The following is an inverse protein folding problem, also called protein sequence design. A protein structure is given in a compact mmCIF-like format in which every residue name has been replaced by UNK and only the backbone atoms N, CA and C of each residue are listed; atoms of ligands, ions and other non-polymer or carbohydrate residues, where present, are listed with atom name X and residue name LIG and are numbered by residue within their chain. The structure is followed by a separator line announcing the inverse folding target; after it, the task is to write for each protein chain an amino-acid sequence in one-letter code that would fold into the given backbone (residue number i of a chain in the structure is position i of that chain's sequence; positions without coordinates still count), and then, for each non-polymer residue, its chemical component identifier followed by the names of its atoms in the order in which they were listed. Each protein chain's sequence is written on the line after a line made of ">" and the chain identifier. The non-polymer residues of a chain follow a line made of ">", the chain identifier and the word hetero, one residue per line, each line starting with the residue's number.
data_IF_714651442360
#
_entry.id   IF_714651442360
#
_cell.length_a   1.000
_cell.length_b   1.000
_cell.length_c   1.000
_cell.angle_alpha   90.00
_cell.angle_beta   90.00
_cell.angle_gamma   90.00
#
_symmetry.space_group_name_H-M   'P 1'
#
loop_
_entity.id
_entity.type
_entity.pdbx_description
1 polymer ?
#
# COMPACT_ATOMS: atom_id res chain seq x y z
N UNK A 1 -35.53 1.01 68.03
CA UNK A 1 -34.79 -0.04 67.41
C UNK A 1 -34.99 0.06 65.93
N UNK A 2 -34.16 0.42 65.29
CA UNK A 2 -33.98 0.51 64.11
C UNK A 2 -34.51 1.63 62.82
N UNK A 3 -34.57 2.32 62.44
CA UNK A 3 -34.20 3.26 60.63
C UNK A 3 -33.62 2.67 60.08
N UNK A 4 -33.82 2.17 59.58
CA UNK A 4 -32.95 1.88 57.63
C UNK A 4 -32.68 2.99 56.84
N UNK A 5 -32.25 3.88 57.19
CA UNK A 5 -31.93 5.02 55.91
C UNK A 5 -30.67 3.64 54.73
N UNK A 6 -31.22 3.65 53.64
CA UNK A 6 -31.20 3.08 52.37
C UNK A 6 -30.36 4.45 51.79
N UNK A 7 -29.28 4.25 51.90
CA UNK A 7 -27.91 5.47 50.89
C UNK A 7 -27.59 4.17 50.23
N UNK A 8 -28.71 5.20 48.62
CA UNK A 8 -28.63 4.77 47.89
C UNK A 8 -26.93 5.16 47.44
N UNK A 9 -25.69 4.55 46.98
CA UNK A 9 -24.60 4.68 46.74
C UNK A 9 -25.24 4.47 44.98
N UNK A 10 -25.05 5.67 44.08
CA UNK A 10 -24.93 5.77 42.91
C UNK A 10 -23.77 6.18 42.60
N UNK A 11 -23.00 4.73 42.36
CA UNK A 11 -22.06 4.47 41.86
C UNK A 11 -22.04 4.88 40.09
N UNK A 12 -21.41 6.70 40.30
CA UNK A 12 -20.88 7.27 39.60
C UNK A 12 -19.56 6.30 38.89
N UNK A 13 -20.27 5.70 37.41
CA UNK A 13 -19.03 5.07 36.78
C UNK A 13 -18.49 5.98 36.73
N UNK A 14 -17.13 6.63 36.65
CA UNK A 14 -16.61 7.88 35.94
C UNK A 14 -16.53 7.37 34.17
N UNK A 15 -17.24 7.97 34.16
CA UNK A 15 -17.02 7.58 32.49
C UNK A 15 -16.28 7.98 32.04
N UNK A 16 -14.62 7.02 31.59
CA UNK A 16 -13.45 6.97 31.41
C UNK A 16 -13.76 8.06 29.76
N UNK A 17 -13.53 8.89 30.03
CA UNK A 17 -13.54 10.49 28.71
C UNK A 17 -12.57 9.02 28.03
N UNK A 18 -12.50 8.52 26.96
CA UNK A 18 -11.87 8.12 26.03
C UNK A 18 -11.67 9.19 24.76
N UNK A 19 -10.22 10.01 25.55
CA UNK A 19 -9.55 11.24 24.15
C UNK A 19 -10.18 10.84 22.78
N UNK A 20 -9.83 11.58 21.70
CA UNK A 20 -9.64 11.22 20.39
C UNK A 20 -8.04 11.11 20.08
N UNK A 21 -7.39 9.98 19.93
CA UNK A 21 -6.45 9.92 20.01
C UNK A 21 -6.10 9.26 18.59
N UNK A 22 -4.88 9.53 17.96
CA UNK A 22 -4.45 8.01 16.94
C UNK A 22 -2.76 8.16 17.18
N UNK A 23 -2.60 6.92 16.42
CA UNK A 23 -1.64 6.62 16.40
C UNK A 23 -0.38 7.35 15.32
N UNK A 24 -1.13 8.10 14.53
CA UNK A 24 0.44 8.96 13.03
C UNK A 24 -0.21 10.38 13.81
N UNK A 25 0.48 11.35 13.65
CA UNK A 25 -0.07 12.60 13.15
C UNK A 25 -0.33 13.43 12.17
N UNK A 26 0.29 12.01 11.01
CA UNK A 26 -0.22 12.63 10.02
C UNK A 26 0.28 11.27 9.21
N UNK A 27 -1.06 11.10 7.84
CA UNK A 27 -1.21 10.06 6.68
C UNK A 27 -0.45 10.85 4.96
N UNK A 28 0.21 9.64 4.82
CA UNK A 28 0.13 9.64 3.06
C UNK A 28 -1.15 8.71 2.81
N UNK A 29 -1.66 9.17 1.49
CA UNK A 29 -2.92 8.21 1.01
C UNK A 29 -2.46 8.03 -0.70
N UNK A 30 -2.47 7.20 -1.25
CA UNK A 30 -2.17 7.17 -2.70
C UNK A 30 -3.33 7.66 -3.25
N UNK A 31 -3.36 8.29 -4.63
CA UNK A 31 -4.12 9.01 -5.27
C UNK A 31 -4.96 7.49 -5.71
N UNK A 32 -6.34 7.74 -5.59
CA UNK A 32 -7.35 7.14 -6.56
C UNK A 32 -6.88 5.65 -5.52
N UNK A 33 -6.86 5.63 -4.43
CA UNK A 33 -6.43 4.69 -2.81
C UNK A 33 -7.01 5.42 -2.00
N UNK A 34 -7.20 4.19 -0.75
CA UNK A 34 -7.93 4.27 0.68
C UNK A 34 -6.86 4.08 1.51
N UNK A 35 -6.98 4.97 2.16
CA UNK A 35 -5.95 5.28 4.05
C UNK A 35 -7.04 4.85 4.87
N UNK A 36 -7.12 3.64 5.43
CA UNK A 36 -7.02 3.65 6.94
C UNK A 36 -6.87 4.03 7.71
N UNK A 37 -6.98 4.95 8.66
CA UNK A 37 -6.58 5.68 9.74
C UNK A 37 -6.26 5.07 11.25
N UNK A 38 -5.29 4.42 11.98
CA UNK A 38 -5.29 4.50 13.10
C UNK A 38 -5.38 4.93 14.43
N UNK A 39 -6.85 4.57 14.98
CA UNK A 39 -7.00 4.97 15.89
C UNK A 39 -6.58 4.60 17.21
N UNK A 40 -6.15 5.35 18.05
CA UNK A 40 -5.80 4.94 19.67
C UNK A 40 -6.72 4.92 20.75
N UNK A 41 -7.41 5.95 20.65
CA UNK A 41 -8.87 6.13 20.93
C UNK A 41 -9.68 6.75 20.79
N UNK A 42 -10.98 6.91 21.32
CA UNK A 42 -12.64 7.85 20.61
C UNK A 42 -13.40 7.15 21.15
N UNK A 43 -14.60 7.43 21.01
CA UNK A 43 -16.05 7.16 21.11
C UNK A 43 -16.81 6.23 19.98
N UNK A 44 -16.23 6.26 18.83
CA UNK A 44 -16.11 5.65 17.76
C UNK A 44 -17.49 6.38 16.46
N UNK A 45 -18.16 7.50 17.26
CA UNK A 45 -18.90 8.21 16.42
C UNK A 45 -18.20 9.71 16.38
N UNK A 46 -17.43 9.77 14.86
CA UNK A 46 -17.34 10.90 14.47
C UNK A 46 -17.92 11.17 13.30
N UNK A 47 -17.49 12.76 13.44
CA UNK A 47 -18.14 14.13 12.07
C UNK A 47 -16.11 14.38 11.69
N UNK A 48 -16.57 14.68 10.82
CA UNK A 48 -15.48 14.23 9.28
C UNK A 48 -15.37 15.73 8.44
N UNK A 49 -14.49 16.14 8.70
CA UNK A 49 -14.43 17.12 8.10
C UNK A 49 -13.01 17.95 7.01
N UNK A 50 -12.92 17.67 5.38
CA UNK A 50 -11.59 18.02 4.73
C UNK A 50 -11.79 19.39 4.14
N UNK A 51 -10.78 19.82 4.54
CA UNK A 51 -10.66 21.36 4.03
C UNK A 51 -10.77 21.65 2.54
N UNK A 52 -9.88 20.63 1.50
CA UNK A 52 -9.64 20.81 0.48
C UNK A 52 -10.09 19.28 -0.29
N UNK A 53 -11.58 19.19 -0.51
CA UNK A 53 -12.03 17.68 -0.95
C UNK A 53 -11.76 17.35 -2.39
N UNK A 54 -10.95 18.37 -3.40
CA UNK A 54 -10.42 18.33 -4.73
C UNK A 54 -9.23 17.64 -4.16
N UNK A 55 -8.50 17.13 -3.31
CA UNK A 55 -7.65 16.81 -2.63
C UNK A 55 -7.96 15.23 -2.17
N UNK A 56 -8.85 15.10 -1.38
CA UNK A 56 -9.16 14.21 -1.01
C UNK A 56 -10.58 13.90 -0.07
N UNK A 57 -11.12 12.89 0.24
CA UNK A 57 -12.22 12.85 0.98
C UNK A 57 -12.26 11.88 1.99
N UNK A 58 -13.36 11.65 3.59
CA UNK A 58 -13.13 11.16 4.01
C UNK A 58 -14.63 10.48 4.48
N UNK A 59 -14.53 9.40 5.34
CA UNK A 59 -15.49 8.57 5.98
C UNK A 59 -15.36 7.59 6.78
N UNK A 60 -16.31 6.80 7.48
CA UNK A 60 -16.47 5.90 7.96
C UNK A 60 -16.75 4.57 8.17
N UNK A 61 -16.26 3.03 8.14
CA UNK A 61 -16.68 1.61 8.34
C UNK A 61 -16.94 1.59 9.17
N UNK A 62 -18.15 0.35 9.34
CA UNK A 62 -18.36 -0.35 10.89
C UNK A 62 -18.22 -1.33 10.21
N UNK A 63 -17.49 -2.44 11.69
CA UNK A 63 -17.43 -4.06 11.13
C UNK A 63 -16.22 -4.39 11.63
N UNK A 64 -15.28 -3.42 11.98
CA UNK A 64 -13.91 -3.36 12.59
C UNK A 64 -13.48 -3.78 14.20
N UNK A 65 -12.42 -4.76 14.29
CA UNK A 65 -11.78 -5.83 15.39
C UNK A 65 -10.96 -4.25 16.20
N UNK A 66 -10.62 -4.30 17.24
CA UNK A 66 -10.08 -3.29 18.08
C UNK A 66 -9.83 -2.42 17.60
N UNK A 67 -10.93 -1.29 17.02
CA UNK A 67 -11.12 0.03 17.27
C UNK A 67 -12.43 0.55 18.04
N UNK A 68 -11.94 1.93 18.27
CA UNK A 68 -13.63 2.76 19.11
C UNK A 68 -15.02 2.15 18.24
N UNK A 69 -15.68 1.50 19.29
CA UNK A 69 -16.64 0.62 18.48
C UNK A 69 -17.21 0.34 17.40
N UNK A 70 -15.98 -0.33 16.93
CA UNK A 70 -16.31 -1.07 15.98
C UNK A 70 -15.82 -0.03 14.54
N UNK A 71 -15.22 1.34 14.67
CA UNK A 71 -15.68 1.99 13.53
C UNK A 71 -14.36 2.62 13.18
N UNK A 72 -14.24 2.51 12.11
CA UNK A 72 -12.68 2.43 11.32
C UNK A 72 -13.18 4.33 10.74
N UNK A 73 -11.92 5.17 10.93
CA UNK A 73 -12.15 6.35 9.56
C UNK A 73 -11.19 5.65 8.39
N UNK A 74 -11.52 6.40 7.49
CA UNK A 74 -10.67 6.11 5.91
C UNK A 74 -10.55 7.30 5.64
N UNK A 75 -9.95 7.64 4.44
CA UNK A 75 -9.22 8.80 3.90
C UNK A 75 -9.39 8.13 2.17
N UNK A 76 -10.06 8.99 1.50
CA UNK A 76 -9.58 8.76 -0.13
C UNK A 76 -8.73 9.48 -0.81
N UNK A 77 -7.44 9.28 -1.65
CA UNK A 77 -6.84 10.21 -2.36
C UNK A 77 -7.45 10.27 -3.77
N UNK A 78 -7.81 12.02 -3.98
CA UNK A 78 -8.31 12.24 -5.19
C UNK A 78 -7.03 12.68 -5.89
N UNK A 79 -6.53 13.33 -5.72
CA UNK A 79 -5.47 14.30 -6.67
C UNK A 79 -4.06 14.41 -5.34
N UNK A 80 -3.06 14.91 -5.99
CA UNK A 80 -1.98 14.97 -5.99
C UNK A 80 -1.80 15.86 -4.70
N UNK A 81 -1.68 15.85 -3.17
CA UNK A 81 -1.20 17.46 -2.86
C UNK A 81 -1.95 17.14 -1.30
N UNK A 82 -1.72 18.47 -0.40
CA UNK A 82 -1.30 18.39 0.54
C UNK A 82 -3.50 18.98 1.21
N UNK A 83 -3.76 17.93 2.06
CA UNK A 83 -4.91 18.66 2.70
C UNK A 83 -5.00 18.52 4.42
N UNK A 84 -6.55 18.53 4.60
CA UNK A 84 -6.38 18.48 6.50
C UNK A 84 -7.95 17.75 6.27
N UNK A 85 -7.94 16.90 7.17
CA UNK A 85 -9.22 16.36 8.00
C UNK A 85 -8.74 16.84 9.21
N UNK A 86 -10.29 17.11 9.81
CA UNK A 86 -10.67 17.78 11.36
C UNK A 86 -11.71 16.12 11.39
N UNK A 87 -10.81 15.64 12.72
CA UNK A 87 -11.85 14.57 13.10
C UNK A 87 -12.86 15.34 14.48
N UNK A 88 -14.17 15.45 14.58
CA UNK A 88 -14.72 15.55 15.93
C UNK A 88 -14.90 14.28 16.57
N UNK A 89 -14.83 13.87 17.88
CA UNK A 89 -15.57 13.15 18.70
C UNK A 89 -16.83 13.62 18.96
N UNK A 90 -18.10 13.28 18.78
CA UNK A 90 -19.29 13.48 18.74
C UNK A 90 -19.51 13.54 19.93
N UNK A 91 -19.34 12.76 21.12
CA UNK A 91 -19.73 12.47 22.61
C UNK A 91 -18.74 13.62 23.49
N UNK A 92 -17.44 13.65 22.86
CA UNK A 92 -17.03 14.64 23.84
C UNK A 92 -16.32 15.80 23.48
N UNK A 93 -16.47 16.13 21.97
CA UNK A 93 -16.27 17.18 21.10
C UNK A 93 -15.13 17.45 21.33
N UNK A 94 -14.38 16.96 21.27
CA UNK A 94 -12.90 16.91 20.90
C UNK A 94 -12.37 16.92 19.72
N UNK A 95 -11.85 17.98 18.78
CA UNK A 95 -11.35 17.89 17.46
C UNK A 95 -9.70 17.68 17.32
N UNK A 96 -9.62 16.70 16.24
CA UNK A 96 -8.08 16.96 16.00
C UNK A 96 -8.02 16.85 14.47
N UNK A 97 -6.83 17.51 14.15
CA UNK A 97 -6.41 18.09 12.73
C UNK A 97 -5.14 17.15 12.00
N UNK A 98 -5.72 16.53 11.55
CA UNK A 98 -4.64 15.47 10.50
C UNK A 98 -4.12 16.29 9.37
N UNK A 99 -2.67 16.57 9.15
CA UNK A 99 -2.45 16.64 8.04
C UNK A 99 -2.83 15.30 6.58
N UNK A 100 -2.82 15.68 5.65
CA UNK A 100 -3.25 14.55 4.87
C UNK A 100 -2.35 14.81 3.68
N UNK A 101 -1.61 14.39 3.16
CA UNK A 101 -0.89 14.30 1.94
C UNK A 101 -1.23 13.12 0.91
N UNK A 102 -1.64 13.48 0.07
CA UNK A 102 -1.80 12.67 -1.47
C UNK A 102 -0.87 12.07 -1.98
N UNK A 103 -0.18 11.31 -2.27
CA UNK A 103 0.97 11.22 -3.24
C UNK A 103 0.89 10.57 -4.47
N UNK A 104 1.34 9.96 -5.49
CA UNK A 104 1.26 9.62 -7.09
C UNK A 104 1.07 7.63 -6.11
N UNK A 105 0.23 7.37 -7.20
CA UNK A 105 -0.59 6.16 -6.98
C UNK A 105 0.45 5.33 -7.05
N UNK A 106 1.11 3.31 -6.50
CA UNK A 106 1.55 3.23 -6.73
C UNK A 106 1.25 1.49 -6.91
N UNK A 107 2.42 0.73 -7.54
CA UNK A 107 2.11 -1.11 -7.32
C UNK A 107 3.50 -0.94 -6.83
N UNK A 108 3.30 -1.98 -5.48
CA UNK A 108 4.39 -2.97 -5.14
C UNK A 108 4.83 -4.53 -5.67
N UNK A 109 5.38 -4.38 -6.29
CA UNK A 109 6.37 -5.64 -6.82
C UNK A 109 7.09 -6.51 -6.07
N UNK A 110 6.57 -7.35 -5.03
CA UNK A 110 7.06 -8.11 -3.73
C UNK A 110 8.13 -9.50 -4.34
N UNK A 111 8.57 -9.78 -3.51
CA UNK A 111 9.87 -10.68 -4.59
C UNK A 111 9.52 -11.69 -3.44
N UNK A 112 9.21 -13.21 -4.12
CA UNK A 112 8.97 -14.03 -3.35
C UNK A 112 10.38 -15.09 -3.57
N UNK A 113 11.40 -15.09 -2.80
CA UNK A 113 12.17 -15.63 -3.14
C UNK A 113 11.91 -17.17 -2.25
N UNK A 114 11.24 -17.44 -1.57
CA UNK A 114 10.62 -19.02 -1.11
C UNK A 114 9.78 -19.67 -2.05
N UNK A 115 9.66 -19.13 -3.40
CA UNK A 115 9.37 -19.87 -4.65
C UNK A 115 9.85 -20.45 -5.50
N UNK A 116 11.54 -20.16 -5.51
CA UNK A 116 12.65 -20.63 -6.44
C UNK A 116 12.66 -22.23 -6.88
N UNK A 117 11.87 -23.03 -6.12
CA UNK A 117 12.08 -24.13 -6.43
C UNK A 117 11.05 -24.52 -7.53
N UNK A 118 9.98 -23.73 -7.67
CA UNK A 118 9.28 -24.32 -8.49
C UNK A 118 9.14 -23.56 -9.75
N UNK A 119 10.48 -22.79 -10.23
CA UNK A 119 10.87 -22.22 -11.09
C UNK A 119 11.88 -22.47 -12.01
N UNK A 120 11.97 -22.94 -13.53
CA UNK A 120 12.74 -23.89 -13.95
C UNK A 120 14.13 -23.77 -13.80
N UNK A 121 14.05 -22.09 -13.93
CA UNK A 121 15.85 -21.10 -13.72
C UNK A 121 15.77 -19.99 -12.52
N UNK A 122 15.15 -20.66 -11.23
CA UNK A 122 15.14 -20.00 -10.49
C UNK A 122 16.66 -19.69 -9.61
N UNK A 123 16.65 -18.02 -9.85
CA UNK A 123 18.00 -17.79 -9.25
C UNK A 123 17.45 -16.65 -7.95
N UNK A 124 18.27 -17.12 -6.42
CA UNK A 124 18.05 -16.24 -5.42
C UNK A 124 18.91 -15.01 -5.46
N UNK A 125 19.97 -15.03 -6.36
CA UNK A 125 20.70 -13.87 -6.80
C UNK A 125 20.14 -12.53 -7.56
N UNK A 126 19.14 -12.81 -8.14
CA UNK A 126 18.23 -12.39 -8.66
C UNK A 126 18.10 -11.50 -8.32
N UNK A 127 18.62 -10.27 -9.16
CA UNK A 127 18.40 -8.53 -7.64
C UNK A 127 18.63 -8.43 -6.52
N UNK A 128 19.70 -8.85 -6.16
CA UNK A 128 20.71 -9.16 -4.71
C UNK A 128 19.66 -7.78 -3.61
N UNK A 129 19.39 -8.17 -2.49
CA UNK A 129 18.96 -7.80 -1.40
C UNK A 129 17.82 -6.82 -1.69
N UNK A 130 17.11 -6.49 -2.53
CA UNK A 130 15.77 -6.17 -2.89
C UNK A 130 14.83 -7.31 -2.36
N UNK A 131 13.65 -6.69 -1.62
CA UNK A 131 12.82 -7.75 -1.58
C UNK A 131 11.31 -7.19 -2.29
N UNK A 132 11.43 -5.40 -2.22
CA UNK A 132 10.16 -4.95 -2.92
C UNK A 132 10.70 -3.83 -3.72
N UNK A 133 9.42 -3.80 -4.80
CA UNK A 133 9.65 -2.77 -5.91
C UNK A 133 8.40 -1.81 -6.00
N UNK A 134 8.81 -0.90 -5.93
CA UNK A 134 7.01 0.14 -5.89
C UNK A 134 7.82 0.79 -6.97
N UNK A 135 6.96 0.92 -8.12
CA UNK A 135 6.39 1.38 -9.50
C UNK A 135 5.72 2.64 -9.19
N UNK A 136 5.98 3.68 -9.34
CA UNK A 136 5.47 5.27 -9.21
C UNK A 136 4.32 5.26 -10.53
N UNK A 137 3.14 5.61 -9.88
CA UNK A 137 2.95 6.13 -10.91
C UNK A 137 2.57 8.26 -11.23
N UNK A 138 3.70 8.57 -11.56
CA UNK A 138 4.59 9.80 -11.91
C UNK A 138 4.99 9.86 -13.49
N UNK A 139 5.20 10.89 -14.05
CA UNK A 139 5.78 11.07 -15.05
C UNK A 139 7.08 10.58 -15.33
N UNK A 140 7.73 10.71 -14.37
CA UNK A 140 9.34 9.83 -14.29
C UNK A 140 9.30 8.86 -14.48
N UNK A 141 8.26 7.90 -14.44
CA UNK A 141 8.33 6.61 -14.40
C UNK A 141 9.59 6.18 -12.54
N UNK A 142 9.55 6.77 -11.83
CA UNK A 142 10.26 6.79 -10.79
C UNK A 142 9.82 5.07 -10.45
N UNK A 143 11.00 4.44 -9.68
CA UNK A 143 10.92 3.29 -9.32
C UNK A 143 11.70 3.06 -7.69
N UNK A 144 11.31 2.76 -6.60
CA UNK A 144 11.90 2.27 -5.36
C UNK A 144 12.15 1.39 -5.30
N UNK A 145 13.12 0.74 -4.46
CA UNK A 145 13.74 -0.67 -4.09
C UNK A 145 13.90 -0.93 -2.64
N UNK A 146 13.35 -1.75 -2.11
CA UNK A 146 13.30 -2.00 -0.76
C UNK A 146 14.10 -3.18 -0.52
N UNK A 147 14.67 -3.32 0.93
CA UNK A 147 14.61 -4.49 1.71
C UNK A 147 14.01 -4.38 2.93
N UNK A 148 13.82 -6.22 3.14
CA UNK A 148 12.59 -6.58 4.37
C UNK A 148 14.02 -6.62 5.33
N UNK A 149 13.15 -5.64 6.56
CA UNK A 149 14.04 -5.70 7.40
C UNK A 149 13.13 -6.13 8.73
N UNK A 150 13.48 -5.76 10.20
CA UNK A 150 12.19 -5.91 11.19
C UNK A 150 10.88 -5.36 11.09
N UNK A 151 9.98 -6.10 10.83
CA UNK A 151 8.96 -5.79 10.91
C UNK A 151 8.42 -5.70 12.50
N UNK A 152 7.61 -4.71 13.02
CA UNK A 152 6.62 -4.18 13.95
C UNK A 152 5.41 -3.91 13.97
N UNK A 153 4.74 -3.84 14.64
CA UNK A 153 3.16 -3.29 15.05
C UNK A 153 2.51 -1.83 13.78
N UNK A 154 3.94 -1.50 13.85
CA UNK A 154 3.62 0.56 13.40
C UNK A 154 4.88 0.17 12.35
N UNK A 155 5.52 -0.67 11.69
CA UNK A 155 6.42 -0.49 10.60
C UNK A 155 6.63 -1.90 9.72
N UNK A 156 6.19 -1.37 9.00
CA UNK A 156 6.49 -2.85 7.63
C UNK A 156 7.88 -3.07 7.61
N UNK A 157 8.87 -2.47 8.70
CA UNK A 157 10.30 -2.72 8.33
C UNK A 157 10.98 -2.59 6.64
N UNK A 158 10.39 -1.95 6.00
CA UNK A 158 10.83 -1.69 4.80
C UNK A 158 11.86 -0.75 5.04
N UNK A 159 13.45 -0.87 4.38
CA UNK A 159 14.17 0.21 4.13
C UNK A 159 14.62 0.62 2.90
N UNK A 160 14.59 1.80 2.34
CA UNK A 160 15.11 2.49 1.29
C UNK A 160 16.41 1.68 0.69
N UNK A 161 16.75 0.93 -0.21
CA UNK A 161 18.15 0.87 -0.80
C UNK A 161 18.40 1.80 -1.60
N UNK A 162 17.51 2.14 -2.72
CA UNK A 162 18.23 2.71 -3.94
C UNK A 162 17.16 3.17 -4.35
N UNK A 163 16.82 4.07 -5.36
CA UNK A 163 16.02 4.97 -6.68
C UNK A 163 16.22 4.72 -7.77
N UNK A 164 15.35 4.46 -8.88
CA UNK A 164 15.87 4.62 -10.10
C UNK A 164 15.00 4.61 -11.05
N UNK A 165 14.41 4.03 -11.85
CA UNK A 165 13.09 4.60 -13.23
C UNK A 165 12.64 3.28 -13.36
N UNK A 166 11.66 2.94 -14.04
CA UNK A 166 10.93 1.59 -14.82
C UNK A 166 10.65 2.48 -16.15
N UNK A 167 10.26 1.36 -16.98
CA UNK A 167 9.62 1.41 -18.30
C UNK A 167 9.20 0.07 -18.54
N UNK A 168 7.74 0.03 -18.85
CA UNK A 168 6.91 -1.54 -18.82
C UNK A 168 6.68 -1.06 -20.65
N UNK A 169 6.18 -2.22 -21.05
CA UNK A 169 6.31 -2.50 -22.62
C UNK A 169 5.27 -3.86 -22.94
N UNK A 170 4.44 -3.36 -23.42
CA UNK A 170 3.36 -4.85 -23.73
C UNK A 170 3.00 -4.82 -24.96
N UNK A 171 2.82 -5.72 -26.00
CA UNK A 171 2.41 -5.81 -26.82
C UNK A 171 0.72 -5.87 -26.58
N UNK A 172 0.17 -5.16 -28.03
CA UNK A 172 -1.07 -5.19 -27.57
C UNK A 172 -1.69 -6.97 -28.15
N UNK A 173 -2.93 -7.11 -27.71
CA UNK A 173 -3.42 -8.39 -27.65
C UNK A 173 -2.78 -9.33 -26.78
N UNK A 174 -1.23 -9.13 -26.25
CA UNK A 174 -0.36 -10.02 -25.31
C UNK A 174 -0.73 -10.13 -24.10
N UNK A 175 -1.44 -11.55 -23.42
CA UNK A 175 -1.84 -11.44 -22.22
C UNK A 175 -1.06 -12.32 -20.84
N UNK A 176 -0.04 -12.43 -21.63
CA UNK A 176 1.13 -13.57 -21.18
C UNK A 176 2.21 -12.94 -20.35
N UNK A 177 2.65 -11.99 -21.27
CA UNK A 177 4.06 -11.10 -21.04
C UNK A 177 3.67 -9.59 -20.85
N UNK A 178 5.01 -9.25 -20.26
CA UNK A 178 5.80 -7.44 -20.57
C UNK A 178 6.87 -7.65 -20.56
N UNK A 179 7.99 -6.33 -20.86
CA UNK A 179 8.99 -6.55 -20.62
C UNK A 179 9.31 -5.27 -19.90
N UNK A 180 9.93 -5.57 -18.77
CA UNK A 180 9.82 -4.46 -17.51
C UNK A 180 11.00 -3.91 -17.62
N UNK A 181 11.79 -2.44 -18.05
CA UNK A 181 13.08 -2.20 -17.30
C UNK A 181 13.33 -1.44 -16.57
N UNK A 182 13.99 -1.80 -15.39
CA UNK A 182 14.35 -0.82 -14.46
C UNK A 182 15.95 -0.36 -14.58
N UNK A 183 16.06 0.72 -14.34
CA UNK A 183 16.98 1.77 -14.57
C UNK A 183 17.63 2.12 -13.44
N UNK A 184 18.61 1.73 -12.87
CA UNK A 184 18.80 2.10 -11.03
C UNK A 184 20.78 1.31 -10.70
N UNK A 185 21.20 1.83 -9.98
CA UNK A 185 22.33 1.68 -9.30
C UNK A 185 22.53 0.49 -8.54
N UNK A 186 23.08 -0.52 -8.63
CA UNK A 186 23.01 -1.52 -7.40
C UNK A 186 23.40 -0.84 -6.05
N UNK A 187 24.79 0.25 -5.80
CA UNK A 187 25.02 0.83 -4.93
C UNK A 187 25.71 1.89 -5.32
N UNK A 188 26.21 2.72 -4.41
CA UNK A 188 26.96 4.01 -4.52
C UNK A 188 28.42 3.63 -5.91
N UNK A 189 29.07 2.72 -5.45
CA UNK A 189 30.21 2.31 -6.12
C UNK A 189 29.66 2.00 -7.60
N UNK A 190 28.64 1.88 -8.38
CA UNK A 190 28.41 1.02 -9.36
C UNK A 190 27.79 2.07 -10.20
N UNK A 191 27.53 2.44 -11.66
CA UNK A 191 27.16 2.92 -12.14
C UNK A 191 25.67 2.44 -12.55
N UNK A 192 25.15 3.57 -12.83
CA UNK A 192 23.37 3.20 -13.22
C UNK A 192 23.41 1.91 -14.67
N UNK A 193 22.71 0.83 -14.65
CA UNK A 193 22.79 0.18 -15.49
C UNK A 193 21.20 -0.29 -16.28
N UNK A 194 20.85 -0.85 -16.88
CA UNK A 194 19.70 -1.35 -17.59
C UNK A 194 19.37 -2.92 -16.98
N UNK A 195 18.56 -2.85 -16.37
CA UNK A 195 17.97 -4.33 -16.14
C UNK A 195 16.61 -4.67 -16.77
N UNK A 196 16.97 -5.67 -17.40
CA UNK A 196 15.65 -6.37 -18.67
C UNK A 196 15.21 -7.72 -18.17
N UNK A 197 13.78 -7.07 -18.00
CA UNK A 197 13.22 -8.66 -17.45
C UNK A 197 11.80 -8.50 -18.61
N UNK A 198 11.96 -10.40 -18.49
CA UNK A 198 10.04 -10.71 -19.02
C UNK A 198 9.49 -10.85 -17.92
N UNK A 199 8.41 -9.75 -17.73
CA UNK A 199 7.30 -10.21 -16.92
C UNK A 199 6.48 -11.02 -17.30
N UNK A 200 5.80 -12.34 -16.77
CA UNK A 200 5.17 -12.86 -17.24
C UNK A 200 4.02 -13.14 -16.23
N UNK A 201 2.90 -13.23 -16.65
CA UNK A 201 1.83 -13.59 -15.57
C UNK A 201 0.12 -13.59 -16.90
N UNK A 202 -0.69 -13.03 -16.67
CA UNK A 202 -2.12 -13.18 -16.90
C UNK A 202 -2.54 -11.93 -17.50
N UNK A 203 -4.19 -11.81 -18.02
CA UNK A 203 -4.74 -10.36 -18.27
C UNK A 203 -4.81 -9.81 -16.92
N UNK A 204 -4.86 -10.68 -15.43
CA UNK A 204 -5.62 -9.71 -14.31
C UNK A 204 -4.28 -9.14 -14.13
N UNK A 205 -3.06 -9.76 -13.91
CA UNK A 205 -1.71 -8.45 -13.59
C UNK A 205 -1.52 -7.51 -14.53
N UNK A 206 -1.82 -7.70 -15.69
CA UNK A 206 -1.31 -6.82 -16.61
C UNK A 206 -2.66 -5.71 -16.50
N UNK A 207 -3.80 -6.10 -15.91
CA UNK A 207 -4.92 -5.10 -15.99
C UNK A 207 -4.76 -4.13 -14.87
N UNK A 208 -4.82 -4.80 -13.63
CA UNK A 208 -4.05 -4.07 -12.49
C UNK A 208 -2.91 -2.91 -12.67
N UNK A 209 -1.64 -3.44 -13.26
CA UNK A 209 -0.57 -2.73 -13.65
C UNK A 209 -0.90 -1.98 -14.10
N UNK A 210 -1.97 -1.80 -16.09
CA UNK A 210 -2.77 -0.65 -16.53
C UNK A 210 -3.38 0.43 -15.65
N UNK A 211 -4.13 0.03 -15.08
CA UNK A 211 -5.02 1.08 -14.12
C UNK A 211 -4.38 1.35 -12.96
N UNK A 212 -3.73 1.23 -12.56
CA UNK A 212 -2.83 1.99 -11.08
C UNK A 212 -2.02 2.44 -11.43
N UNK A 213 -1.05 2.39 -12.94
CA UNK A 213 -0.07 2.86 -13.21
C UNK A 213 -0.17 3.62 -14.40
N UNK A 214 -1.63 4.02 -14.80
CA UNK A 214 -1.86 4.75 -15.79
C UNK A 214 -1.14 4.35 -17.26
N UNK A 215 -0.77 3.12 -17.59
CA UNK A 215 0.00 2.54 -18.72
C UNK A 215 -0.28 2.59 -20.12
N UNK A 216 -2.00 2.83 -20.33
CA UNK A 216 -2.72 3.17 -21.52
C UNK A 216 -2.44 1.83 -22.62
N UNK A 217 -2.40 0.58 -21.75
CA UNK A 217 -2.49 -0.56 -22.82
C UNK A 217 -4.11 -1.02 -22.82
N UNK A 218 -5.06 0.10 -22.38
CA UNK A 218 -6.32 -0.76 -22.90
C UNK A 218 -7.20 -1.98 -22.33
N UNK A 219 -6.61 -2.16 -21.36
CA UNK A 219 -6.43 -3.54 -20.73
C UNK A 219 -8.53 -3.77 -20.99
N UNK A 220 -8.49 -4.92 -20.95
CA UNK A 220 -10.41 -5.40 -21.00
C UNK A 220 -10.49 -5.47 -19.47
N UNK A 221 -11.77 -4.90 -18.91
CA UNK A 221 -12.44 -5.19 -17.96
C UNK A 221 -12.68 -6.38 -17.66
N UNK A 222 -11.56 -6.93 -16.41
CA UNK A 222 -11.86 -8.49 -15.46
C UNK A 222 -12.85 -8.60 -14.98
N UNK A 223 -13.55 -9.81 -15.11
CA UNK A 223 -15.22 -10.45 -14.78
C UNK A 223 -14.90 -10.08 -12.65
N UNK A 224 -15.66 -9.15 -11.99
CA UNK A 224 -15.61 -10.08 -10.80
C UNK A 224 -16.60 -11.13 -10.82
N UNK A 225 -15.62 -11.78 -10.32
CA UNK A 225 -15.51 -13.88 -10.11
C UNK A 225 -14.25 -14.24 -9.32
N UNK A 226 -14.02 -13.50 -8.38
CA UNK A 226 -13.32 -13.97 -7.11
C UNK A 226 -15.02 -14.22 -5.64
N UNK A 227 -14.77 -15.38 -6.34
CA UNK A 227 -15.87 -15.48 -4.65
C UNK A 227 -14.85 -16.36 -3.61
N UNK A 228 -13.60 -16.77 -3.30
CA UNK A 228 -13.24 -17.41 -2.77
C UNK A 228 -11.81 -16.98 -2.73
N UNK A 229 -11.17 -16.94 -1.09
CA UNK A 229 -10.03 -16.38 -0.69
C UNK A 229 -8.54 -17.33 -1.54
N UNK A 230 -8.28 -17.76 -2.41
CA UNK A 230 -7.35 -18.23 -3.50
C UNK A 230 -5.86 -17.77 -2.78
N UNK A 231 -4.66 -18.39 -2.77
CA UNK A 231 -3.55 -17.69 -2.49
C UNK A 231 -3.12 -16.94 -3.28
N UNK A 232 -2.24 -15.68 -2.72
CA UNK A 232 -2.18 -14.53 -4.05
C UNK A 232 -1.18 -15.32 -4.95
N UNK A 233 -1.87 -14.76 -6.71
CA UNK A 233 -1.35 -15.10 -7.26
C UNK A 233 -0.10 -15.11 -7.75
N UNK A 234 1.23 -16.06 -7.73
CA UNK A 234 2.76 -15.76 -7.62
C UNK A 234 3.16 -15.61 -9.61
N UNK A 235 4.07 -14.87 -10.06
CA UNK A 235 4.25 -14.33 -10.86
C UNK A 235 5.41 -14.47 -11.63
N UNK A 236 6.23 -14.46 -12.50
CA UNK A 236 7.28 -14.48 -13.12
C UNK A 236 8.65 -13.52 -13.33
N UNK A 237 9.41 -12.84 -12.82
CA UNK A 237 10.19 -12.41 -13.51
C UNK A 237 11.28 -13.09 -14.08
N UNK A 238 11.02 -12.68 -15.04
CA UNK A 238 12.88 -13.56 -16.50
C UNK A 238 13.51 -12.65 -16.72
N UNK A 239 15.25 -12.84 -16.11
CA UNK A 239 16.20 -11.81 -16.97
C UNK A 239 16.60 -12.14 -18.39
N UNK A 240 16.40 -10.75 -19.40
CA UNK A 240 16.81 -11.15 -21.00
C UNK A 240 18.19 -10.55 -20.51
N UNK A 241 19.20 -11.96 -20.58
CA UNK A 241 20.77 -12.20 -20.81
C UNK A 241 21.15 -12.39 -22.46
N UNK A 242 20.00 -12.12 -23.39
CA UNK A 242 21.20 -12.31 -24.59
C UNK A 242 20.34 -13.87 -24.72
N UNK A 243 19.73 -14.86 -24.27
CA UNK A 243 18.84 -15.88 -24.54
C UNK A 243 17.48 -15.58 -25.21
N UNK A 244 16.70 -17.19 -25.61
CA UNK A 244 15.58 -17.04 -25.93
C UNK A 244 15.00 -17.24 -24.58
N UNK A 245 13.40 -16.76 -24.73
CA UNK A 245 12.67 -16.55 -23.57
C UNK A 245 12.32 -17.76 -23.11
N UNK A 246 12.44 -18.14 -21.56
CA UNK A 246 12.28 -18.92 -20.80
C UNK A 246 13.84 -19.53 -20.33
N UNK A 247 14.87 -19.29 -21.13
CA UNK A 247 16.43 -19.47 -20.43
C UNK A 247 17.06 -18.27 -19.36
N UNK A 248 16.50 -17.37 -19.46
CA UNK A 248 16.79 -16.59 -18.67
C UNK A 248 16.91 -16.97 -16.95
N UNK A 249 17.55 -16.23 -15.79
CA UNK A 249 17.53 -16.47 -14.70
C UNK A 249 15.68 -16.20 -13.79
N UNK A 250 15.60 -16.34 -13.27
CA UNK A 250 14.03 -16.35 -13.12
C UNK A 250 13.83 -16.03 -11.33
N UNK A 251 12.88 -15.20 -11.12
CA UNK A 251 12.16 -15.08 -9.56
C UNK A 251 10.92 -14.51 -9.84
N UNK A 252 10.09 -15.47 -8.47
CA UNK A 252 8.42 -15.28 -8.60
C UNK A 252 8.56 -13.85 -7.97
N UNK A 253 7.22 -13.62 -8.11
CA UNK A 253 6.69 -12.17 -7.29
C UNK A 253 5.04 -12.23 -6.93
N UNK A 254 4.67 -11.46 -6.63
CA UNK A 254 3.38 -10.78 -6.52
C UNK A 254 3.50 -9.90 -6.41
N UNK A 255 1.95 -8.96 -6.75
CA UNK A 255 1.62 -7.39 -6.67
C UNK A 255 0.87 -6.85 -5.08
N UNK A 256 1.26 -7.00 -4.30
CA UNK A 256 1.20 -6.67 -2.72
C UNK A 256 0.29 -5.29 -2.43
N UNK A 257 0.02 -5.34 -1.63
CA UNK A 257 -0.85 -4.27 -0.72
C UNK A 257 -0.21 -3.47 0.26
N UNK A 258 1.12 -4.19 0.10
CA UNK A 258 2.19 -3.15 1.29
C UNK A 258 2.52 -2.08 0.83
N UNK A 259 2.41 -1.07 1.47
CA UNK A 259 2.19 0.80 1.10
C UNK A 259 3.89 0.65 0.98
N UNK A 260 4.24 2.11 0.58
CA UNK A 260 5.43 2.42 0.72
C UNK A 260 5.54 3.66 2.09
N UNK A 261 6.92 3.13 2.77
CA UNK A 261 7.03 4.15 4.17
C UNK A 261 6.77 5.38 3.82
N UNK A 262 6.32 5.86 4.43
CA UNK A 262 5.76 7.71 4.53
C UNK A 262 7.14 8.43 4.45
N UNK A 263 7.02 9.59 3.83
CA UNK A 263 8.01 10.63 3.84
C UNK A 263 9.02 10.13 2.66
N UNK A 264 8.76 8.41 2.09
CA UNK A 264 9.55 8.97 0.69
C UNK A 264 9.22 9.02 -0.78
N UNK A 265 7.75 9.58 -1.12
CA UNK A 265 6.93 9.85 -1.92
C UNK A 265 7.10 11.81 -1.99
N UNK A 266 7.46 12.42 -2.51
CA UNK A 266 7.33 13.92 -3.01
C UNK A 266 5.62 14.37 -2.49
#
# INVERSE_FOLDING_TARGET
>A
MLCCILTLFSGCKEDEENPLRFYNSEYEVPMGGRRYLGLESGNGDYSLEVKDTRIASAGTETGWTGVPAGRMIYVTGILTGQTYLTVTDNATQETCTLPIKVVDNYEDIKLLRSYLSNLPNGDANLLPGISDIFLINNHARDAYFFKQGEQTAFSSGLTLITRGSYKLEKEEGNNEKAILTLTFSEDAATPISNHKFILWGNAYVFHRLDKSLNLNWNTPPIGETRTSPAPLPSYTLEEIAGGEPGTGKQISFTLSEQEIPAGILP
#
